data_IF_043000511672
#
_entry.id   IF_043000511672
#
_cell.length_a   1.000
_cell.length_b   1.000
_cell.length_c   1.000
_cell.angle_alpha   90.00
_cell.angle_beta   90.00
_cell.angle_gamma   90.00
#
_symmetry.space_group_name_H-M   'P 1'
#
loop_
_entity.id
_entity.type
_entity.pdbx_description
1 polymer ?
#
# COMPACT_ATOMS: atom_id res chain seq x y z
N UNK A 1 -4.94 3.93 31.11
CA UNK A 1 -4.10 4.42 29.58
C UNK A 1 -5.13 4.25 28.28
N UNK A 2 -5.20 5.34 27.77
CA UNK A 2 -6.10 6.09 26.35
C UNK A 2 -5.78 4.36 25.27
N UNK A 3 -6.18 3.90 25.15
CA UNK A 3 -5.47 2.86 23.43
C UNK A 3 -5.00 3.88 22.58
N UNK A 4 -3.98 4.32 22.17
CA UNK A 4 -3.41 4.76 20.65
C UNK A 4 -3.94 4.40 19.88
N UNK A 5 -4.77 5.64 19.08
CA UNK A 5 -5.78 5.30 18.05
C UNK A 5 -5.03 5.20 17.04
N UNK A 6 -5.28 3.98 16.23
CA UNK A 6 -4.16 3.55 15.19
C UNK A 6 -5.43 3.66 13.79
N UNK A 7 -4.44 4.32 12.76
CA UNK A 7 -5.34 5.16 11.83
C UNK A 7 -4.46 4.21 10.43
N UNK A 8 -4.98 4.25 9.74
CA UNK A 8 -4.57 3.31 8.45
C UNK A 8 -5.59 3.83 6.92
N UNK A 9 -4.26 4.22 6.13
CA UNK A 9 -4.35 4.92 5.15
C UNK A 9 -4.72 3.82 3.72
N UNK A 10 -5.26 3.59 3.22
CA UNK A 10 -5.58 2.18 1.81
C UNK A 10 -5.41 3.30 0.16
N UNK A 11 -4.65 2.99 -0.24
CA UNK A 11 -4.08 3.35 -1.59
C UNK A 11 -5.14 2.64 -2.81
N UNK A 12 -6.39 3.05 -2.65
CA UNK A 12 -7.69 2.24 -3.89
C UNK A 12 -8.28 2.76 -4.78
N UNK A 13 -7.46 3.59 -5.96
CA UNK A 13 -7.75 5.34 -6.44
C UNK A 13 -7.22 4.22 -8.11
N UNK A 14 -6.74 3.16 -8.10
CA UNK A 14 -6.30 2.43 -9.10
C UNK A 14 -7.34 1.95 -10.40
N UNK A 15 -7.17 2.17 -11.32
CA UNK A 15 -7.79 2.08 -12.65
C UNK A 15 -8.19 0.28 -13.06
N UNK A 16 -6.87 -0.07 -12.10
CA UNK A 16 -6.47 -2.08 -12.16
C UNK A 16 -6.49 -2.37 -14.00
N UNK A 17 -5.67 -1.21 -14.41
CA UNK A 17 -5.67 -1.69 -15.71
C UNK A 17 -4.78 -2.86 -16.32
N UNK A 18 -3.60 -3.21 -15.59
CA UNK A 18 -3.20 -4.00 -15.97
C UNK A 18 -3.52 -5.50 -15.61
N UNK A 19 -4.48 -5.78 -14.40
CA UNK A 19 -4.69 -6.93 -14.08
C UNK A 19 -6.36 -7.34 -15.18
N UNK A 20 -6.59 -5.98 -15.69
CA UNK A 20 -8.09 -6.23 -16.94
C UNK A 20 -7.39 -6.97 -18.08
N UNK A 21 -5.84 -5.93 -18.51
CA UNK A 21 -6.00 -6.60 -19.94
C UNK A 21 -5.80 -8.37 -19.77
N UNK A 22 -4.89 -8.68 -18.54
CA UNK A 22 -4.36 -10.21 -18.36
C UNK A 22 -5.80 -11.44 -18.18
N UNK A 23 -6.82 -10.33 -18.39
CA UNK A 23 -8.13 -11.59 -17.46
C UNK A 23 -8.31 -12.69 -18.99
N UNK A 24 -7.62 -12.68 -19.67
CA UNK A 24 -7.97 -13.71 -20.83
C UNK A 24 -6.69 -14.73 -20.67
N UNK A 25 -5.30 -14.21 -20.13
CA UNK A 25 -4.67 -15.15 -19.82
C UNK A 25 -4.74 -16.31 -18.97
N UNK A 26 -5.67 -16.48 -18.14
CA UNK A 26 -6.27 -17.17 -16.85
C UNK A 26 -7.84 -18.23 -17.33
N UNK A 27 -7.71 -19.30 -16.68
CA UNK A 27 -8.84 -19.68 -16.71
C UNK A 27 -9.28 -19.56 -15.21
N UNK A 28 -10.37 -18.10 -15.16
CA UNK A 28 -10.69 -18.00 -13.95
C UNK A 28 -12.25 -18.04 -13.65
N UNK A 29 -13.22 -18.71 -12.73
CA UNK A 29 -14.04 -18.41 -12.59
C UNK A 29 -15.27 -17.40 -13.16
N UNK A 30 -16.09 -17.51 -13.89
CA UNK A 30 -17.08 -16.51 -15.07
C UNK A 30 -17.57 -15.17 -13.83
N UNK A 31 -17.79 -15.64 -12.70
CA UNK A 31 -18.58 -14.30 -12.04
C UNK A 31 -17.11 -13.52 -11.35
N UNK A 32 -15.82 -14.29 -10.72
CA UNK A 32 -14.60 -13.65 -10.62
C UNK A 32 -14.15 -12.88 -11.76
N UNK A 33 -14.15 -13.17 -13.05
CA UNK A 33 -13.92 -13.22 -14.32
C UNK A 33 -14.45 -11.32 -14.38
N UNK A 34 -16.57 -11.77 -14.39
CA UNK A 34 -16.83 -10.67 -14.28
C UNK A 34 -16.73 -9.49 -13.82
N UNK A 35 -17.11 -9.79 -12.34
CA UNK A 35 -16.37 -8.60 -10.98
C UNK A 35 -14.68 -8.13 -11.90
N UNK A 36 -13.96 -9.12 -12.33
CA UNK A 36 -12.46 -8.02 -12.47
C UNK A 36 -12.54 -7.14 -13.77
N UNK A 37 -13.55 -7.48 -14.62
CA UNK A 37 -14.03 -6.79 -15.53
C UNK A 37 -14.27 -5.27 -14.89
N UNK A 38 -15.23 -5.27 -14.35
CA UNK A 38 -16.15 -4.16 -14.24
C UNK A 38 -15.86 -3.39 -13.22
N UNK A 39 -15.34 -4.07 -11.84
CA UNK A 39 -14.55 -3.23 -10.48
C UNK A 39 -13.12 -2.92 -10.46
N UNK A 40 -13.28 -2.54 -9.22
CA UNK A 40 -11.56 -2.52 -8.71
C UNK A 40 -11.14 -3.27 -8.20
N UNK A 41 -9.38 -3.85 -8.71
CA UNK A 41 -8.78 -4.95 -8.42
C UNK A 41 -9.40 -5.56 -6.53
N UNK A 42 -9.36 -4.32 -5.73
CA UNK A 42 -9.50 -4.52 -4.49
C UNK A 42 -10.70 -5.13 -3.90
N UNK A 43 -11.86 -5.32 -5.23
CA UNK A 43 -13.38 -5.86 -4.56
C UNK A 43 -13.27 -7.40 -5.26
N UNK A 44 -12.11 -7.76 -6.16
CA UNK A 44 -12.48 -9.15 -6.66
C UNK A 44 -12.59 -10.26 -5.59
N UNK A 45 -13.41 -10.69 -5.97
CA UNK A 45 -13.97 -12.29 -4.61
C UNK A 45 -12.55 -12.83 -4.82
N UNK A 46 -12.07 -13.36 -3.61
CA UNK A 46 -11.15 -14.32 -3.52
C UNK A 46 -11.68 -15.48 -2.44
N UNK A 47 -11.14 -16.91 -2.58
CA UNK A 47 -11.11 -18.08 -1.89
C UNK A 47 -12.74 -18.42 -1.97
N UNK A 48 -12.60 -19.41 -1.07
CA UNK A 48 -13.98 -20.10 -1.03
C UNK A 48 -14.97 -19.44 -0.80
N UNK A 49 -14.93 -18.87 0.10
CA UNK A 49 -15.69 -17.78 1.22
C UNK A 49 -16.26 -16.57 -0.26
N UNK A 50 -15.79 -16.24 -1.01
CA UNK A 50 -15.66 -15.34 -2.15
C UNK A 50 -15.74 -13.83 -1.64
N UNK A 51 -14.76 -13.56 -0.64
CA UNK A 51 -14.61 -12.20 0.44
C UNK A 51 -13.74 -11.54 -0.99
N UNK A 52 -13.92 -10.17 -1.02
CA UNK A 52 -12.94 -9.54 -1.59
C UNK A 52 -11.60 -9.28 -1.07
N UNK A 53 -10.32 -8.92 -1.49
CA UNK A 53 -9.24 -8.51 -1.37
C UNK A 53 -9.22 -7.64 0.26
N UNK A 54 -10.36 -6.69 -0.11
CA UNK A 54 -10.30 -5.48 1.01
C UNK A 54 -10.62 -5.61 2.40
N UNK A 55 -11.69 -7.08 1.85
CA UNK A 55 -12.15 -7.58 3.67
C UNK A 55 -10.58 -8.22 4.03
N UNK A 56 -10.57 -8.80 2.90
CA UNK A 56 -8.88 -9.62 3.62
C UNK A 56 -7.73 -8.77 4.45
N UNK A 57 -7.80 -7.53 3.53
CA UNK A 57 -6.96 -6.31 4.32
C UNK A 57 -7.10 -5.85 5.38
N UNK A 58 -8.73 -5.70 5.89
CA UNK A 58 -9.50 -5.02 6.76
C UNK A 58 -9.35 -5.82 7.88
N UNK A 59 -9.18 -7.54 7.76
CA UNK A 59 -9.18 -8.38 8.79
C UNK A 59 -8.19 -8.72 9.43
N UNK A 60 -6.72 -8.07 8.53
CA UNK A 60 -5.60 -8.06 8.87
C UNK A 60 -5.32 -6.63 9.80
N UNK A 61 -6.02 -5.48 9.05
CA UNK A 61 -6.10 -4.32 10.41
C UNK A 61 -6.84 -4.56 11.62
N UNK A 62 -8.13 -4.94 11.53
CA UNK A 62 -8.27 -5.31 12.37
C UNK A 62 -7.60 -6.08 13.45
N UNK A 63 -6.91 -6.68 13.23
CA UNK A 63 -6.22 -7.66 14.25
C UNK A 63 -4.90 -7.38 14.36
N UNK A 64 -4.17 -6.30 13.52
CA UNK A 64 -3.34 -5.27 14.24
C UNK A 64 -3.83 -3.63 15.09
N UNK A 65 -5.28 -3.98 15.58
CA UNK A 65 -6.21 -2.90 16.37
C UNK A 65 -6.24 -1.87 15.55
N UNK A 66 -6.66 -1.86 14.16
CA UNK A 66 -7.02 -0.40 13.91
C UNK A 66 -8.48 -0.32 13.88
N UNK A 67 -9.08 0.80 14.04
CA UNK A 67 -10.14 1.36 14.55
C UNK A 67 -10.34 2.49 13.13
N UNK A 68 -9.97 3.19 12.42
CA UNK A 68 -10.19 4.05 11.79
C UNK A 68 -9.29 3.84 10.55
N UNK A 69 -10.42 4.00 9.39
CA UNK A 69 -9.37 3.71 7.92
C UNK A 69 -9.66 5.07 6.96
N UNK A 70 -8.66 5.21 6.26
CA UNK A 70 -9.04 6.14 5.20
C UNK A 70 -9.17 5.35 3.57
N UNK A 71 -9.80 5.12 3.21
CA UNK A 71 -9.57 4.58 1.95
C UNK A 71 -9.94 5.81 0.54
N UNK A 72 -8.70 5.83 0.05
CA UNK A 72 -8.27 6.96 -1.27
C UNK A 72 -8.89 6.04 -2.65
N UNK A 73 -9.97 6.65 -2.87
CA UNK A 73 -10.49 5.90 -4.24
C UNK A 73 -10.62 7.26 -5.07
N UNK A 74 -11.08 6.49 -6.69
CA UNK A 74 -11.36 7.75 -7.55
C UNK A 74 -12.91 8.23 -7.06
N UNK A 75 -13.38 9.20 -7.64
CA UNK A 75 -15.00 9.67 -7.29
C UNK A 75 -16.05 9.04 -7.65
N UNK A 76 -15.80 7.99 -8.76
CA UNK A 76 -16.43 6.88 -9.03
C UNK A 76 -15.81 5.63 -8.08
N UNK A 77 -16.80 5.70 -6.80
CA UNK A 77 -16.65 4.83 -5.41
C UNK A 77 -17.40 4.11 -5.30
N UNK A 78 -18.77 4.03 -6.26
CA UNK A 78 -19.88 3.42 -6.02
C UNK A 78 -20.05 2.03 -4.91
N UNK A 79 -18.76 1.11 -5.82
CA UNK A 79 -19.01 -0.07 -5.52
C UNK A 79 -17.94 -0.54 -4.00
N UNK A 80 -17.17 0.45 -3.64
CA UNK A 80 -17.04 0.69 -2.55
C UNK A 80 -17.93 0.69 -1.19
N UNK A 81 -18.53 1.81 -1.61
CA UNK A 81 -19.67 1.97 -0.58
C UNK A 81 -20.82 0.96 -0.64
N UNK A 82 -20.89 -0.35 -1.97
CA UNK A 82 -21.82 -1.08 -1.86
C UNK A 82 -21.42 -2.36 -0.58
N UNK A 83 -19.93 -2.65 -1.19
CA UNK A 83 -19.43 -3.00 -0.08
C UNK A 83 -19.61 -3.15 1.29
N UNK A 84 -19.41 -1.57 1.84
CA UNK A 84 -19.12 -1.30 3.45
C UNK A 84 -20.46 -1.59 3.66
N UNK A 85 -21.95 -1.06 2.82
CA UNK A 85 -23.12 -1.53 3.32
C UNK A 85 -23.58 -2.72 3.36
N UNK A 86 -22.93 -4.10 2.97
CA UNK A 86 -22.79 -5.01 2.90
C UNK A 86 -23.26 -5.78 4.33
N UNK A 87 -24.38 -6.70 4.53
CA UNK A 87 -24.07 -7.18 5.79
C UNK A 87 -22.27 -7.82 6.00
N UNK A 88 -21.84 -8.41 5.31
CA UNK A 88 -20.40 -9.37 4.91
C UNK A 88 -19.46 -8.27 6.01
N UNK A 89 -19.44 -7.09 5.55
CA UNK A 89 -18.68 -6.36 6.22
C UNK A 89 -19.17 -5.75 7.48
N UNK A 90 -20.47 -5.26 7.94
CA UNK A 90 -20.88 -4.88 9.05
C UNK A 90 -21.16 -6.35 10.05
N UNK A 91 -20.64 -7.10 9.42
CA UNK A 91 -20.99 -8.28 10.87
C UNK A 91 -19.80 -8.23 11.12
N UNK A 92 -18.75 -8.09 10.05
CA UNK A 92 -16.98 -8.13 10.55
C UNK A 92 -15.89 -7.34 10.83
N UNK A 93 -16.87 -5.97 10.61
CA UNK A 93 -16.02 -4.83 10.85
C UNK A 93 -16.69 -3.74 11.47
N UNK A 94 -17.83 -3.68 12.65
CA UNK A 94 -18.45 -3.03 13.26
C UNK A 94 -17.80 -2.05 13.98
N UNK A 95 -16.20 -2.83 14.44
CA UNK A 95 -15.72 -1.68 15.13
C UNK A 95 -14.39 -1.10 14.22
N UNK A 96 -14.80 -0.78 12.93
CA UNK A 96 -13.82 0.03 12.01
C UNK A 96 -14.63 1.15 11.71
N UNK A 97 -14.44 2.52 11.75
CA UNK A 97 -14.22 3.28 11.07
C UNK A 97 -13.85 3.53 9.68
N UNK A 98 -14.41 3.75 8.40
CA UNK A 98 -14.19 3.98 7.26
C UNK A 98 -14.54 5.51 6.51
N UNK A 99 -13.70 5.72 5.91
CA UNK A 99 -13.79 6.99 5.30
C UNK A 99 -13.14 7.42 3.65
N UNK A 100 -14.00 7.88 3.13
CA UNK A 100 -13.71 8.14 2.01
C UNK A 100 -12.80 9.45 1.58
N UNK A 101 -11.45 8.94 1.38
CA UNK A 101 -10.85 10.31 0.70
C UNK A 101 -10.82 9.73 -0.22
N UNK A 102 -11.07 11.45 -1.84
CA UNK A 102 -11.20 11.26 -2.61
C UNK A 102 -10.24 11.72 -3.12
N UNK A 103 -9.53 10.65 -4.63
CA UNK A 103 -8.18 11.52 -5.36
C UNK A 103 -9.19 12.42 -6.48
N UNK A 104 -8.97 13.33 -6.74
CA UNK A 104 -9.39 13.93 -8.37
C UNK A 104 -8.22 14.01 -8.65
N UNK A 105 -8.08 13.64 -9.98
CA UNK A 105 -7.29 14.14 -11.31
C UNK A 105 -7.68 15.25 -12.14
N UNK A 106 -6.32 16.05 -12.26
CA UNK A 106 -6.38 17.53 -13.47
C UNK A 106 -7.39 17.21 -14.42
N UNK A 107 -8.17 17.93 -14.56
CA UNK A 107 -8.84 18.73 -15.94
C UNK A 107 -7.89 17.77 -17.13
N UNK A 108 -7.15 18.60 -17.12
CA UNK A 108 -5.86 18.53 -18.35
C UNK A 108 -5.29 16.85 -18.51
N UNK A 109 -6.10 15.56 -17.49
CA UNK A 109 -5.07 14.93 -17.60
C UNK A 109 -5.86 13.59 -17.70
N UNK A 110 -5.85 12.14 -18.43
CA UNK A 110 -6.10 11.39 -18.57
C UNK A 110 -6.21 10.26 -16.95
N UNK A 111 -5.07 10.86 -16.50
CA UNK A 111 -4.49 9.73 -15.14
C UNK A 111 -4.30 10.63 -13.75
N UNK A 112 -4.76 10.07 -12.62
CA UNK A 112 -4.22 11.09 -11.44
C UNK A 112 -2.85 11.53 -11.27
N UNK A 113 -2.76 12.13 -10.61
CA UNK A 113 -1.35 12.93 -10.36
C UNK A 113 -0.01 11.78 -10.21
N UNK A 114 -0.44 10.65 -8.88
CA UNK A 114 0.25 9.78 -8.29
C UNK A 114 0.20 9.66 -6.57
N UNK A 115 0.67 8.29 -5.92
CA UNK A 115 0.46 8.03 -4.98
C UNK A 115 0.57 9.35 -3.81
N UNK A 116 1.66 9.90 -3.63
CA UNK A 116 1.91 11.35 -2.75
C UNK A 116 0.49 12.17 -3.49
N UNK A 117 0.00 12.56 -4.53
CA UNK A 117 -0.93 13.61 -4.93
C UNK A 117 -2.08 13.01 -3.99
N UNK A 118 -2.56 11.33 -3.89
CA UNK A 118 -3.83 10.78 -3.77
C UNK A 118 -3.25 11.29 -1.64
N UNK A 119 -2.29 10.74 -1.49
CA UNK A 119 -2.11 11.20 0.42
C UNK A 119 -2.28 12.74 0.55
N UNK A 120 -1.53 13.38 -0.38
CA UNK A 120 -1.94 14.98 0.00
C UNK A 120 -3.34 14.96 0.54
N UNK A 121 -3.89 14.90 -1.17
CA UNK A 121 -5.24 15.66 -1.24
C UNK A 121 -6.54 14.63 -0.01
N UNK A 122 -5.69 13.42 0.22
CA UNK A 122 -6.67 13.03 1.51
C UNK A 122 -6.25 13.71 3.04
N UNK A 123 -5.16 13.96 3.07
CA UNK A 123 -4.83 15.01 4.30
C UNK A 123 -5.30 16.05 4.18
N UNK A 124 -5.87 16.89 3.32
CA UNK A 124 -6.68 17.81 3.05
C UNK A 124 -7.95 17.66 2.83
N UNK A 125 -8.46 16.63 3.10
CA UNK A 125 -9.95 16.23 3.14
C UNK A 125 -10.44 15.54 4.92
N UNK A 126 -9.18 15.32 5.68
CA UNK A 126 -9.27 14.83 6.88
C UNK A 126 -7.75 15.63 7.53
N UNK A 127 -8.27 16.38 8.32
CA UNK A 127 -7.15 17.18 9.32
C UNK A 127 -6.64 16.04 10.02
N UNK A 128 -7.51 14.65 10.66
CA UNK A 128 -7.18 13.44 11.42
C UNK A 128 -5.36 13.37 10.80
N UNK A 129 -5.46 13.37 9.89
CA UNK A 129 -3.95 12.73 9.20
C UNK A 129 -3.50 13.65 9.12
N UNK A 130 -3.49 14.90 9.36
CA UNK A 130 -2.14 16.15 9.60
C UNK A 130 -1.83 16.52 10.92
N UNK A 131 -2.64 15.82 11.74
CA UNK A 131 -2.40 16.00 12.94
C UNK A 131 -2.18 15.14 13.65
N UNK A 132 -1.87 13.40 13.23
CA UNK A 132 -1.60 12.05 13.70
C UNK A 132 -0.92 11.11 13.27
N UNK A 133 -0.07 10.23 13.87
CA UNK A 133 0.76 9.28 13.05
C UNK A 133 -0.49 8.11 12.35
N UNK A 134 -0.44 8.04 11.18
CA UNK A 134 -0.83 6.63 10.46
C UNK A 134 0.13 6.06 10.02
N UNK A 135 -0.46 4.38 9.40
CA UNK A 135 0.17 3.69 8.51
C UNK A 135 -0.54 3.96 7.22
N UNK A 136 0.05 3.74 6.04
CA UNK A 136 -0.19 3.77 4.37
C UNK A 136 -0.24 2.37 3.97
N UNK A 137 -0.80 2.19 3.07
CA UNK A 137 -0.75 0.99 2.36
C UNK A 137 -0.93 1.09 0.95
N UNK A 138 -0.55 -0.23 0.39
CA UNK A 138 -1.57 -0.23 -1.04
C UNK A 138 -2.60 -1.06 -0.71
N UNK A 139 -3.82 -0.95 -1.90
CA UNK A 139 -4.77 -1.73 -2.01
C UNK A 139 -4.91 -2.92 -2.32
N UNK A 140 -3.75 -3.05 -3.00
CA UNK A 140 -3.49 -4.10 -3.67
C UNK A 140 -2.84 -5.22 -3.29
N UNK A 141 -1.88 -5.00 -1.93
CA UNK A 141 -1.09 -5.77 -1.69
C UNK A 141 -1.56 -6.46 0.22
N UNK A 142 -1.78 -7.52 0.00
CA UNK A 142 -2.34 -8.45 1.55
C UNK A 142 -0.98 -8.15 2.44
N UNK A 143 -0.52 -6.99 3.36
CA UNK A 143 0.46 -7.28 4.32
C UNK A 143 0.02 -8.24 5.45
N UNK A 144 0.89 -8.63 6.24
CA UNK A 144 0.99 -9.24 7.29
C UNK A 144 0.16 -8.40 8.24
N UNK A 145 -0.30 -9.19 9.40
CA UNK A 145 -0.69 -7.86 11.06
C UNK A 145 0.87 -7.88 11.81
N UNK A 146 1.91 -8.61 11.16
CA UNK A 146 2.98 -8.79 12.14
C UNK A 146 3.77 -7.19 11.75
N UNK A 147 3.53 -6.79 10.23
CA UNK A 147 4.15 -5.76 9.43
C UNK A 147 3.36 -4.37 9.93
N UNK A 148 1.94 -4.28 9.86
CA UNK A 148 1.35 -3.77 10.20
C UNK A 148 1.83 -3.00 12.14
N UNK A 149 1.61 -4.22 12.91
CA UNK A 149 1.73 -3.98 14.05
C UNK A 149 3.12 -3.45 14.53
N UNK A 150 4.26 -3.77 13.87
CA UNK A 150 5.80 -3.50 13.85
C UNK A 150 5.71 -2.15 13.61
N UNK A 151 4.57 -1.16 13.16
CA UNK A 151 4.93 0.08 12.68
C UNK A 151 3.87 0.73 13.07
N UNK A 152 2.56 0.65 14.12
CA UNK A 152 2.04 0.98 14.84
C UNK A 152 2.67 0.94 16.31
N UNK A 153 3.55 0.08 16.84
CA UNK A 153 4.12 0.18 18.35
C UNK A 153 4.95 1.24 18.06
N UNK A 154 5.63 1.82 17.24
CA UNK A 154 6.46 2.63 17.10
C UNK A 154 5.92 3.90 17.76
N UNK A 155 6.81 4.85 18.04
CA UNK A 155 6.41 6.13 18.65
C UNK A 155 5.53 6.69 17.78
N UNK A 156 4.69 8.04 18.08
CA UNK A 156 3.87 8.97 17.41
C UNK A 156 5.12 9.33 16.23
N UNK A 157 5.61 10.06 16.72
CA UNK A 157 6.59 10.94 15.60
C UNK A 157 7.54 10.37 14.73
N UNK A 158 7.58 8.84 14.88
CA UNK A 158 8.54 8.39 13.80
C UNK A 158 7.84 7.88 12.97
N UNK A 159 8.46 8.24 11.83
CA UNK A 159 8.39 7.59 10.59
C UNK A 159 9.43 6.09 10.34
N UNK A 160 8.66 5.58 9.81
CA UNK A 160 9.17 4.08 9.16
C UNK A 160 8.59 3.52 7.97
N UNK A 161 8.91 2.50 7.41
CA UNK A 161 9.09 1.54 6.41
C UNK A 161 9.48 0.00 6.50
N UNK A 162 8.50 -0.74 5.97
CA UNK A 162 9.25 -2.06 6.35
C UNK A 162 9.84 -2.35 5.52
N UNK A 163 11.43 -2.89 5.15
CA UNK A 163 12.36 -3.15 4.58
C UNK A 163 12.21 -4.31 4.52
N UNK A 164 11.85 -5.48 2.99
CA UNK A 164 11.36 -6.58 2.96
C UNK A 164 12.71 -7.01 2.06
N UNK A 165 13.16 -8.22 2.45
CA UNK A 165 13.94 -9.00 1.82
C UNK A 165 13.81 -9.19 0.30
N UNK A 166 14.34 -9.00 -0.62
CA UNK A 166 13.76 -9.32 -2.04
C UNK A 166 13.75 -10.88 -2.28
N UNK A 167 14.55 -11.55 -1.39
CA UNK A 167 14.29 -13.44 -1.61
C UNK A 167 13.30 -13.83 -1.17
N UNK A 168 12.17 -13.57 0.01
CA UNK A 168 11.42 -13.58 0.65
C UNK A 168 9.97 -13.26 -0.54
N UNK A 169 10.23 -12.66 -1.74
CA UNK A 169 8.92 -12.13 -1.94
C UNK A 169 8.36 -13.22 -2.77
N UNK A 170 9.73 -13.80 -3.44
CA UNK A 170 8.90 -15.27 -4.33
C UNK A 170 8.49 -14.59 -5.87
N UNK A 171 8.70 -13.47 -6.00
CA UNK A 171 8.30 -12.67 -7.65
C UNK A 171 9.37 -13.54 -8.75
N UNK A 172 8.72 -13.47 -9.82
CA UNK A 172 9.86 -13.43 -11.32
C UNK A 172 10.47 -11.72 -11.01
N UNK A 173 11.75 -12.22 -11.51
CA UNK A 173 13.06 -11.14 -11.73
C UNK A 173 12.33 -10.29 -12.05
N UNK A 174 11.97 -10.33 -13.26
CA UNK A 174 10.74 -8.92 -14.23
C UNK A 174 10.21 -8.29 -13.23
N UNK A 175 9.03 -9.06 -12.31
CA UNK A 175 8.48 -8.07 -11.00
C UNK A 175 9.38 -7.36 -10.08
N UNK A 176 10.46 -8.32 -9.77
CA UNK A 176 10.90 -7.80 -8.70
C UNK A 176 11.87 -6.35 -8.96
N UNK A 177 12.18 -6.22 -10.27
CA UNK A 177 13.05 -4.96 -11.14
C UNK A 177 12.09 -3.65 -11.05
N UNK A 178 10.47 -3.81 -11.18
CA UNK A 178 9.55 -3.13 -10.57
C UNK A 178 9.43 -2.23 -9.54
N UNK A 179 9.81 -2.91 -8.16
CA UNK A 179 9.79 -2.30 -6.95
C UNK A 179 10.86 -1.58 -6.43
N UNK A 180 10.39 -0.81 -5.54
CA UNK A 180 11.41 0.56 -5.05
C UNK A 180 12.47 0.17 -4.13
N UNK A 181 13.74 0.22 -4.87
CA UNK A 181 14.88 -0.25 -3.79
C UNK A 181 15.25 1.05 -2.60
N UNK A 182 15.93 0.32 -1.73
CA UNK A 182 15.92 0.96 -0.49
C UNK A 182 17.48 1.20 0.23
N UNK A 183 17.91 1.71 0.39
CA UNK A 183 19.25 2.17 1.19
C UNK A 183 19.04 2.44 2.31
N UNK A 184 19.87 1.40 3.81
CA UNK A 184 19.90 2.04 4.86
C UNK A 184 21.45 1.68 5.51
N UNK A 185 21.75 2.21 6.43
CA UNK A 185 22.69 2.61 7.21
C UNK A 185 22.83 1.33 8.20
N UNK A 186 23.90 1.46 8.63
CA UNK A 186 24.45 0.28 10.21
C UNK A 186 23.19 0.15 11.20
N UNK A 187 22.43 1.22 11.55
CA UNK A 187 21.16 1.49 12.47
C UNK A 187 19.79 1.06 11.45
N UNK A 188 19.51 0.48 10.55
CA UNK A 188 18.77 0.24 9.71
C UNK A 188 17.65 1.67 9.46
N UNK A 189 18.22 2.78 9.49
CA UNK A 189 17.79 4.12 9.18
C UNK A 189 17.71 4.22 7.07
N UNK A 190 16.94 4.85 7.01
CA UNK A 190 16.62 5.07 5.37
C UNK A 190 17.58 5.90 5.32
N UNK A 191 18.28 5.65 4.24
CA UNK A 191 19.56 6.43 3.30
C UNK A 191 18.58 7.10 2.06
N UNK A 192 18.04 6.07 1.21
CA UNK A 192 17.87 6.40 -0.24
C UNK A 192 16.78 5.63 -0.30
N UNK A 193 15.57 6.09 -1.45
CA UNK A 193 14.85 5.28 -1.76
C UNK A 193 14.18 5.48 -3.30
N UNK A 194 14.80 4.59 -4.25
CA UNK A 194 14.30 4.84 -5.80
C UNK A 194 13.44 3.79 -6.23
N UNK A 195 11.81 4.62 -6.78
CA UNK A 195 11.11 3.84 -7.26
C UNK A 195 11.65 3.16 -8.77
N UNK A 196 11.72 2.27 -9.06
CA UNK A 196 11.63 1.44 -10.62
C UNK A 196 13.26 1.79 -10.88
N UNK A 197 14.04 1.11 -10.00
CA UNK A 197 15.65 2.11 -10.57
C UNK A 197 15.69 1.45 -11.76
N UNK A 198 17.03 1.88 -12.58
CA UNK A 198 17.57 1.44 -13.37
C UNK A 198 18.46 -0.18 -13.37
N UNK A 199 18.54 -0.95 -14.14
CA UNK A 199 18.77 -2.38 -13.53
C UNK A 199 20.38 -2.37 -13.45
N UNK A 200 21.22 -1.59 -13.93
CA UNK A 200 22.42 -0.96 -13.58
C UNK A 200 22.81 -1.03 -12.17
N UNK A 201 22.06 -0.02 -11.31
CA UNK A 201 22.10 0.41 -9.83
C UNK A 201 21.72 -0.79 -9.02
N UNK A 202 21.24 -1.69 -9.47
CA UNK A 202 20.51 -2.38 -8.50
C UNK A 202 21.36 -3.21 -7.74
N UNK A 203 22.57 -3.69 -7.92
CA UNK A 203 23.89 -3.79 -6.92
C UNK A 203 24.50 -3.37 -6.26
N UNK A 204 24.35 -1.80 -6.19
CA UNK A 204 24.63 -0.65 -5.65
C UNK A 204 23.43 -0.43 -4.26
N UNK A 205 22.97 -1.53 -3.80
CA UNK A 205 21.43 -1.45 -3.02
C UNK A 205 21.61 -2.51 -2.41
N UNK A 206 22.99 -2.97 -2.10
CA UNK A 206 23.35 -4.30 -1.04
C UNK A 206 23.38 -3.36 0.52
N UNK A 207 22.49 -4.36 1.41
CA UNK A 207 22.80 -4.23 2.39
C UNK A 207 23.98 -4.93 3.26
N UNK A 208 24.41 -4.24 4.64
CA UNK A 208 25.79 -4.68 5.28
C UNK A 208 25.48 -6.77 5.33
N UNK A 209 24.30 -6.86 5.03
CA UNK A 209 24.29 -8.74 5.05
C UNK A 209 24.17 -9.03 3.29
N UNK A 210 24.81 -8.01 2.54
CA UNK A 210 24.63 -8.19 0.84
C UNK A 210 22.98 -8.40 0.78
N UNK A 211 21.90 -8.46 1.20
CA UNK A 211 20.62 -8.20 0.59
C UNK A 211 20.14 -7.58 -0.09
N UNK A 212 19.58 -7.61 -0.75
CA UNK A 212 18.92 -6.36 -1.55
C UNK A 212 17.19 -6.05 -0.68
N UNK A 213 17.27 -5.08 -0.21
CA UNK A 213 16.01 -4.49 0.22
C UNK A 213 14.65 -3.50 -0.75
N UNK A 214 13.47 -4.15 -0.57
CA UNK A 214 12.80 -3.39 -1.30
C UNK A 214 11.47 -2.73 -0.51
N UNK A 215 10.67 -1.51 -1.19
CA UNK A 215 9.76 -1.16 -0.21
C UNK A 215 8.89 -1.70 -1.20
N UNK A 216 7.70 -2.09 -0.62
CA UNK A 216 6.23 -2.61 -0.97
C UNK A 216 5.16 -1.31 -1.07
N UNK A 217 5.83 -0.32 -0.35
CA UNK A 217 5.17 0.94 -0.43
C UNK A 217 3.67 0.82 0.95
N UNK A 218 4.41 0.22 1.93
CA UNK A 218 3.81 0.48 3.45
C UNK A 218 4.56 1.22 4.59
N UNK A 219 4.59 2.65 4.71
CA UNK A 219 4.60 3.39 5.54
C UNK A 219 3.96 3.78 6.91
N UNK A 220 4.26 4.17 7.87
CA UNK A 220 4.02 4.71 8.89
C UNK A 220 4.90 6.42 8.98
N UNK A 221 3.94 7.18 8.49
CA UNK A 221 3.86 8.54 8.91
C UNK A 221 3.57 9.24 10.07
N UNK A 222 4.03 9.99 10.62
CA UNK A 222 4.00 11.57 11.53
C UNK A 222 3.02 12.76 10.61
N UNK A 223 1.87 12.90 10.44
CA UNK A 223 1.56 13.94 10.01
C UNK A 223 1.55 15.53 9.65
N UNK A 224 2.13 15.91 10.61
CA UNK A 224 2.76 17.43 10.95
C UNK A 224 4.03 17.74 9.91
N UNK A 225 4.55 16.47 10.23
CA UNK A 225 6.18 16.40 9.37
C UNK A 225 5.93 15.86 7.77
N UNK A 226 5.69 15.24 7.82
CA UNK A 226 5.33 14.61 6.13
C UNK A 226 4.37 15.57 5.64
N UNK A 227 3.09 16.13 5.49
CA UNK A 227 2.29 16.68 4.72
C UNK A 227 3.15 17.71 3.56
N UNK A 228 4.36 18.57 4.30
CA UNK A 228 4.93 19.50 3.17
C UNK A 228 5.29 18.67 2.41
N UNK A 229 5.97 17.57 2.59
CA UNK A 229 6.66 16.89 1.45
C UNK A 229 5.68 16.05 0.36
N UNK A 230 4.91 15.83 1.01
CA UNK A 230 3.61 15.22 0.30
C UNK A 230 3.12 16.57 -0.59
N UNK A 231 2.82 17.16 -0.17
CA UNK A 231 2.14 18.74 -0.88
C UNK A 231 3.27 19.23 -1.96
N UNK A 232 4.84 19.12 -1.72
CA UNK A 232 5.29 19.72 -2.21
C UNK A 232 6.52 18.37 -3.26
N UNK A 233 5.70 17.28 -3.62
CA UNK A 233 6.38 16.00 -4.14
C UNK A 233 6.60 16.78 -5.55
N UNK A 234 7.64 16.49 -6.42
CA UNK A 234 7.84 16.76 -8.14
C UNK A 234 7.08 15.80 -8.73
N UNK A 235 7.06 16.20 -9.72
CA UNK A 235 6.33 15.13 -10.86
C UNK A 235 7.45 14.70 -11.54
N UNK A 236 7.84 13.18 -11.21
CA UNK A 236 8.61 11.98 -12.17
C UNK A 236 8.89 12.59 -13.55
N UNK A 237 10.17 12.97 -14.08
CA UNK A 237 10.30 13.49 -15.20
C UNK A 237 9.67 12.94 -16.08
N UNK A 238 10.17 11.69 -16.37
CA UNK A 238 9.55 10.68 -17.31
C UNK A 238 7.86 10.50 -17.08
N UNK A 239 7.57 9.36 -16.10
CA UNK A 239 6.42 8.88 -15.93
C UNK A 239 5.10 10.12 -15.06
N UNK A 240 5.56 11.41 -14.90
CA UNK A 240 4.72 12.37 -14.99
C UNK A 240 4.26 12.48 -13.80
N UNK A 241 4.30 10.99 -12.41
CA UNK A 241 3.52 11.10 -11.46
C UNK A 241 4.52 11.48 -9.92
N UNK A 242 3.83 12.29 -9.64
CA UNK A 242 3.91 11.96 -7.95
C UNK A 242 4.10 11.33 -7.06
N UNK A 243 5.43 10.59 -6.70
CA UNK A 243 5.25 9.05 -6.13
C UNK A 243 5.24 9.54 -4.52
N UNK A 244 5.32 8.77 -3.64
CA UNK A 244 5.43 8.75 -1.87
C UNK A 244 7.02 8.37 -2.20
N UNK A 245 7.22 7.10 -2.18
CA UNK A 245 9.11 7.07 -2.54
C UNK A 245 10.01 8.43 -2.73
N UNK A 246 9.41 9.42 -3.43
CA UNK A 246 10.46 10.75 -3.61
C UNK A 246 9.95 11.64 -2.70
N UNK A 247 8.52 11.88 -2.33
CA UNK A 247 8.52 12.68 -1.28
C UNK A 247 9.23 12.53 -0.05
N UNK A 248 9.54 11.25 0.35
CA UNK A 248 9.88 10.44 1.33
C UNK A 248 11.51 10.42 0.98
N UNK A 249 12.13 10.35 -0.05
CA UNK A 249 13.72 10.60 -0.26
C UNK A 249 13.61 12.48 -0.58
N UNK A 250 12.76 13.24 -0.53
CA UNK A 250 13.17 14.98 -0.44
C UNK A 250 13.35 15.03 1.90
N UNK A 251 12.49 13.59 2.27
CA UNK A 251 12.19 14.14 3.57
C UNK A 251 13.35 13.76 4.27
N UNK A 252 13.93 12.41 3.97
CA UNK A 252 15.15 12.11 4.44
C UNK A 252 16.22 13.12 4.21
N UNK A 253 16.38 13.48 3.14
CA UNK A 253 17.46 14.76 2.69
C UNK A 253 17.68 15.87 3.31
N UNK A 254 15.85 16.45 4.23
CA UNK A 254 16.04 17.25 4.52
C UNK A 254 16.68 16.96 6.31
N UNK A 255 16.26 15.86 6.76
CA UNK A 255 16.19 15.38 7.67
C UNK A 255 16.42 14.02 7.77
N UNK A 256 18.48 13.76 7.67
CA UNK A 256 18.95 12.54 7.59
C UNK A 256 19.06 11.62 9.04
N UNK A 257 18.85 10.68 9.08
CA UNK A 257 18.60 9.38 10.01
C UNK A 257 17.26 9.62 10.85
N UNK A 258 16.49 10.45 10.26
CA UNK A 258 15.30 10.20 10.84
C UNK A 258 13.96 9.57 11.10
N UNK A 259 14.54 8.43 9.87
CA UNK A 259 13.33 7.59 9.20
C UNK A 259 14.03 6.03 9.24
N UNK A 260 13.19 5.16 10.46
CA UNK A 260 13.38 3.67 10.44
C UNK A 260 13.15 2.96 9.07
N UNK A 261 14.13 1.88 8.98
CA UNK A 261 13.59 0.63 7.86
C UNK A 261 13.81 -0.44 8.40
N UNK A 262 12.54 -0.78 8.48
CA UNK A 262 11.96 -1.91 9.71
C UNK A 262 12.49 -3.52 9.09
N UNK A 263 13.74 -4.48 8.71
CA UNK A 263 13.80 -5.34 8.17
C UNK A 263 12.64 -6.39 8.84
N UNK A 264 11.80 -7.24 7.51
CA UNK A 264 11.57 -8.37 6.86
C UNK A 264 11.62 -9.11 5.90
N UNK A 265 11.46 -10.83 6.53
CA UNK A 265 11.76 -11.55 5.66
C UNK A 265 10.12 -12.01 5.59
N UNK A 266 9.35 -11.81 4.75
CA UNK A 266 8.22 -12.65 4.39
C UNK A 266 7.72 -12.46 3.50
N UNK A 267 6.67 -13.09 2.35
CA UNK A 267 5.92 -12.47 0.97
C UNK A 267 4.96 -12.21 1.05
N UNK A 268 4.67 -11.02 0.51
CA UNK A 268 3.52 -10.37 0.20
C UNK A 268 3.06 -10.22 -0.76
N UNK A 269 1.77 -10.93 -0.79
CA UNK A 269 0.72 -11.23 -2.21
C UNK A 269 0.29 -10.07 -2.73
N UNK A 270 0.62 -9.95 -4.20
CA UNK A 270 0.13 -8.67 -4.75
C UNK A 270 -0.93 -9.07 -5.67
N UNK A 271 -2.02 -7.79 -6.22
CA UNK A 271 -2.80 -7.99 -7.18
C UNK A 271 -2.64 -7.17 -8.33
N UNK A 272 -1.82 -7.19 -9.12
CA UNK A 272 -1.17 -6.80 -10.15
C UNK A 272 -1.66 -7.63 -11.87
N UNK A 273 -1.76 -8.99 -12.00
CA UNK A 273 -1.99 -9.54 -12.87
C UNK A 273 -3.83 -10.82 -12.21
N UNK A 274 -4.22 -10.93 -13.66
CA UNK A 274 -5.49 -11.72 -13.02
C UNK A 274 -4.91 -13.60 -13.04
N UNK A 275 -2.96 -13.42 -12.81
CA UNK A 275 -2.75 -14.80 -12.32
C UNK A 275 -2.56 -14.77 -10.80
N UNK A 276 -2.30 -13.44 -10.41
CA UNK A 276 -2.38 -13.43 -9.00
C UNK A 276 -3.25 -13.18 -8.39
N UNK A 277 -4.76 -13.42 -8.55
CA UNK A 277 -5.99 -14.27 -8.27
C UNK A 277 -5.34 -15.57 -7.56
N UNK A 278 -5.09 -16.33 -8.45
CA UNK A 278 -5.14 -17.87 -8.27
C UNK A 278 -4.06 -17.89 -6.97
N UNK A 279 -2.82 -16.97 -6.79
CA UNK A 279 -2.16 -17.06 -6.00
C UNK A 279 -2.28 -17.27 -5.02
N UNK A 280 -3.00 -15.68 -4.47
CA UNK A 280 -3.68 -15.18 -2.96
C UNK A 280 -4.90 -16.22 -2.93
N UNK A 281 -5.40 -16.41 -3.42
CA UNK A 281 -6.54 -17.72 -3.06
C UNK A 281 -5.64 -18.55 -2.37
N UNK A 282 -4.35 -19.37 -3.24
CA UNK A 282 -3.64 -20.32 -2.33
C UNK A 282 -3.41 -19.80 -0.79
N UNK A 283 -3.13 -18.70 -0.97
CA UNK A 283 -2.29 -17.77 0.11
C UNK A 283 -3.08 -18.06 1.55
N UNK A 284 -4.46 -17.34 1.23
CA UNK A 284 -5.50 -17.25 2.28
C UNK A 284 -6.27 -18.87 3.00
N UNK A 285 -6.43 -19.97 1.76
CA UNK A 285 -6.42 -21.26 1.82
C UNK A 285 -5.47 -21.79 3.17
N UNK A 286 -4.35 -21.49 2.83
CA UNK A 286 -3.18 -22.09 3.89
C UNK A 286 -3.10 -21.51 5.13
N UNK A 287 -3.83 -20.00 4.78
CA UNK A 287 -3.73 -19.52 6.22
C UNK A 287 -4.72 -19.60 7.70
N UNK A 288 -5.60 -20.35 7.21
CA UNK A 288 -6.88 -21.02 7.84
C UNK A 288 -6.65 -22.15 8.19
N UNK A 289 -5.93 -22.66 7.95
CA UNK A 289 -5.64 -24.59 8.56
C UNK A 289 -4.32 -24.34 9.23
#
# INVERSE_FOLDING_TARGET
>A
MKSKKRILVILAGGASSRLKKSLNDVDLDQNVSDVAKTSHKTLIPLGNEKKPLLYFILQNALNAGVSEVFLITSPENIAFKDFIESEVFKDSFSNININFAIQYKPNDREKPLGTSDALMQAMDQYDLLKSNSFVIINGDNLYSVNSLISLFELDEKQHALISYDRDALNFPHERLTKFALINVNENNKLINIIEKPPIEEVDNFRDKLSKIRVSMNIFKFFGPTIYPFMKNCPLHPERKEKEIPEAVRNYIKEFPNSFEALPFFEHIPDLTSAKDILTIIKSITNSNE
#
